data_IF_474232888628
#
_entry.id   IF_474232888628
#
_cell.length_a   1.000
_cell.length_b   1.000
_cell.length_c   1.000
_cell.angle_alpha   90.00
_cell.angle_beta   90.00
_cell.angle_gamma   90.00
#
_symmetry.space_group_name_H-M   'P 1'
#
loop_
_entity.id
_entity.type
_entity.pdbx_description
1 polymer ?
#
# COMPACT_ATOMS: atom_id res chain seq x y z
N UNK A 1 -1.04 -10.17 -27.15
CA UNK A 1 -0.17 -8.81 -26.75
C UNK A 1 0.76 -9.19 -25.57
N UNK A 2 2.04 -9.87 -25.33
CA UNK A 2 2.45 -9.84 -23.93
C UNK A 2 2.74 -8.71 -23.23
N UNK A 3 2.05 -8.21 -22.35
CA UNK A 3 1.90 -6.79 -21.13
C UNK A 3 3.67 -6.80 -21.01
N UNK A 4 4.41 -5.53 -21.52
CA UNK A 4 5.47 -5.05 -21.03
C UNK A 4 6.01 -5.89 -19.74
N UNK A 5 6.59 -6.22 -19.25
CA UNK A 5 7.09 -6.15 -17.59
C UNK A 5 7.41 -4.95 -16.88
N UNK A 6 7.20 -4.22 -16.26
CA UNK A 6 7.77 -3.39 -15.82
C UNK A 6 8.02 -3.16 -14.61
N UNK A 7 9.18 -2.39 -13.67
CA UNK A 7 9.12 -2.00 -12.20
C UNK A 7 8.47 -1.32 -11.88
N UNK A 8 7.87 -0.73 -10.63
CA UNK A 8 7.20 -0.01 -10.10
C UNK A 8 7.88 -0.02 -8.75
N UNK A 9 7.61 1.69 -8.25
CA UNK A 9 8.32 2.07 -7.27
C UNK A 9 7.32 2.58 -6.33
N UNK A 10 7.22 2.54 -5.32
CA UNK A 10 6.37 3.11 -4.29
C UNK A 10 7.17 4.35 -3.49
N UNK A 11 7.08 5.41 -3.12
CA UNK A 11 7.87 6.06 -2.20
C UNK A 11 6.71 6.72 -1.42
N UNK A 12 6.91 5.93 -0.05
CA UNK A 12 5.57 6.44 1.00
C UNK A 12 6.03 8.14 1.64
N UNK A 13 5.44 8.74 2.59
CA UNK A 13 5.62 10.28 2.59
C UNK A 13 6.83 9.89 4.12
N UNK A 14 6.61 8.71 4.71
CA UNK A 14 8.00 8.46 5.81
C UNK A 14 9.40 7.92 5.03
N UNK A 15 9.73 8.15 4.06
CA UNK A 15 10.63 8.27 3.35
C UNK A 15 11.07 6.35 2.98
N UNK A 16 9.89 5.79 3.26
CA UNK A 16 10.00 4.09 2.74
C UNK A 16 9.96 3.43 1.55
N UNK A 17 10.93 3.00 0.62
CA UNK A 17 10.56 3.24 -0.75
C UNK A 17 10.57 1.64 -1.06
N UNK A 18 9.48 1.05 -1.92
CA UNK A 18 8.74 -0.22 -2.04
C UNK A 18 8.99 -0.54 -4.12
N UNK A 19 10.14 -1.47 -3.96
CA UNK A 19 10.50 -1.58 -5.48
C UNK A 19 9.70 -2.82 -5.63
N UNK A 20 8.45 -2.41 -7.18
CA UNK A 20 7.49 -3.40 -7.32
C UNK A 20 7.59 -4.29 -8.25
N UNK A 21 8.32 -5.19 -9.11
CA UNK A 21 8.04 -5.99 -10.50
C UNK A 21 9.60 -7.64 -10.26
N UNK A 22 9.85 -7.68 -11.16
CA UNK A 22 9.24 -7.12 -12.91
C UNK A 22 7.74 -7.47 -13.05
N UNK A 23 6.93 -6.95 -13.26
CA UNK A 23 5.34 -6.92 -13.19
C UNK A 23 4.33 -6.53 -14.62
N UNK A 24 3.84 -7.44 -14.99
CA UNK A 24 2.98 -6.98 -16.35
C UNK A 24 1.57 -6.43 -15.67
N UNK A 25 0.86 -6.97 -14.63
CA UNK A 25 -0.18 -6.10 -13.52
C UNK A 25 0.21 -4.45 -13.75
N UNK A 26 -0.99 -4.23 -14.13
CA UNK A 26 -1.77 -2.77 -14.37
C UNK A 26 -1.88 -2.36 -12.81
N UNK A 27 -1.03 -2.65 -11.85
CA UNK A 27 -0.72 -1.53 -10.88
C UNK A 27 -0.67 -0.03 -10.97
N UNK A 28 -1.24 0.56 -10.40
CA UNK A 28 -1.14 2.10 -10.11
C UNK A 28 -0.85 2.91 -9.20
N UNK A 29 -1.57 2.08 -7.98
CA UNK A 29 -1.56 2.25 -6.68
C UNK A 29 -0.54 1.24 -5.18
N UNK A 30 0.18 1.65 -4.50
CA UNK A 30 0.52 1.55 -3.35
C UNK A 30 -0.20 1.85 -2.31
N UNK A 31 -1.15 0.84 -1.17
CA UNK A 31 -1.17 1.29 -0.04
C UNK A 31 -0.69 0.78 1.24
N UNK A 32 -0.44 1.52 2.18
CA UNK A 32 0.38 1.02 3.49
C UNK A 32 -0.77 1.26 4.74
N UNK A 33 -1.13 0.53 5.57
CA UNK A 33 -1.52 0.86 6.79
C UNK A 33 -1.08 0.56 7.94
N UNK A 34 -0.73 1.47 9.01
CA UNK A 34 0.06 1.15 9.88
C UNK A 34 -1.06 1.23 11.41
N UNK A 35 -1.33 0.14 11.81
CA UNK A 35 -2.15 -0.10 12.63
C UNK A 35 -1.53 -0.11 13.66
N UNK A 36 -1.80 1.09 15.35
CA UNK A 36 -1.14 0.77 16.85
C UNK A 36 -2.47 0.31 17.73
N UNK A 37 -1.42 -0.62 18.03
CA UNK A 37 -2.23 -1.69 19.12
C UNK A 37 -2.14 -1.41 20.12
N UNK A 38 -1.53 -0.37 20.67
CA UNK A 38 -0.89 0.57 22.24
C UNK A 38 0.20 -0.38 22.46
N UNK A 39 0.58 -0.16 23.96
CA UNK A 39 1.84 -0.30 23.97
C UNK A 39 3.28 -0.42 23.67
N UNK A 40 3.18 0.37 22.28
CA UNK A 40 4.55 0.18 21.30
C UNK A 40 4.57 -0.31 20.66
N UNK A 41 3.21 -1.13 20.36
CA UNK A 41 3.29 -2.60 19.50
C UNK A 41 2.27 -1.63 18.00
N UNK A 42 3.00 -1.91 16.69
CA UNK A 42 2.38 -1.30 15.54
C UNK A 42 2.33 -3.04 14.95
N UNK A 43 1.26 -2.93 14.22
CA UNK A 43 0.88 -4.30 13.14
C UNK A 43 1.25 -2.74 11.38
N UNK A 44 1.68 -3.25 10.15
CA UNK A 44 1.82 -3.03 9.05
C UNK A 44 1.55 -3.81 8.32
N UNK A 45 0.22 -3.25 7.24
CA UNK A 45 0.18 -4.00 6.61
C UNK A 45 0.14 -3.18 4.60
N UNK A 46 0.16 -3.86 3.75
CA UNK A 46 0.44 -3.24 2.50
C UNK A 46 -0.07 -4.37 1.57
N UNK A 47 -0.35 -3.17 0.29
CA UNK A 47 -0.73 -4.18 -0.75
C UNK A 47 -0.77 -2.73 -2.22
N UNK A 48 -1.11 -3.65 -3.26
CA UNK A 48 -1.23 -2.78 -4.15
C UNK A 48 -2.76 -3.19 -5.16
N UNK A 49 -2.50 -2.31 -5.61
CA UNK A 49 -4.14 -1.75 -6.50
C UNK A 49 -3.95 -1.21 -7.77
N UNK A 50 -4.78 -1.58 -8.47
CA UNK A 50 -5.22 -1.05 -10.12
C UNK A 50 -5.84 -0.05 -10.27
N UNK A 51 -6.17 1.01 -9.28
CA UNK A 51 -7.16 2.32 -9.26
C UNK A 51 -7.19 2.93 -7.55
N UNK A 52 -6.61 3.93 -7.60
CA UNK A 52 -7.19 4.75 -6.28
C UNK A 52 -8.60 4.73 -5.69
N UNK A 53 -9.33 4.36 -6.25
CA UNK A 53 -10.91 3.67 -6.00
C UNK A 53 -10.18 2.54 -4.78
N UNK A 54 -9.84 1.46 -5.64
CA UNK A 54 -9.47 -0.30 -5.14
C UNK A 54 -8.89 0.02 -3.85
N UNK A 55 -7.97 1.24 -3.50
CA UNK A 55 -6.97 1.35 -2.47
C UNK A 55 -7.78 1.81 -1.53
N UNK A 56 -8.87 3.46 -1.94
CA UNK A 56 -9.51 3.75 -0.73
C UNK A 56 -10.58 3.19 -0.39
N UNK A 57 -10.69 2.24 -0.93
CA UNK A 57 -11.72 1.23 -0.67
C UNK A 57 -11.05 0.33 0.37
N UNK A 58 -10.13 -0.23 0.78
CA UNK A 58 -9.28 -0.74 1.63
C UNK A 58 -9.22 0.20 2.82
N UNK A 59 -9.51 1.34 3.24
CA UNK A 59 -9.77 2.28 4.31
C UNK A 59 -10.69 1.64 5.15
N UNK A 60 -12.02 1.89 4.53
CA UNK A 60 -13.31 1.15 5.02
C UNK A 60 -13.22 -0.36 5.74
N UNK A 61 -12.38 -1.27 4.98
CA UNK A 61 -11.78 -2.73 5.93
C UNK A 61 -11.08 -2.27 6.90
N UNK A 62 -10.28 -1.24 7.06
CA UNK A 62 -9.53 -0.96 8.05
C UNK A 62 -10.03 -0.65 8.90
N UNK A 63 -11.01 0.60 8.75
CA UNK A 63 -11.72 1.05 10.02
C UNK A 63 -12.13 0.17 10.65
N UNK A 64 -13.20 -0.82 9.98
CA UNK A 64 -13.99 -2.40 10.47
C UNK A 64 -13.30 -3.07 11.12
N UNK A 65 -11.55 -3.13 10.03
CA UNK A 65 -10.60 -4.10 11.38
C UNK A 65 -9.96 -3.25 12.38
N UNK A 66 -9.65 -2.09 12.87
CA UNK A 66 -9.18 -1.29 13.55
C UNK A 66 -10.38 -1.96 15.06
N UNK A 67 -11.97 -1.86 14.46
CA UNK A 67 -12.62 -1.72 15.67
C UNK A 67 -12.76 -3.18 15.98
N UNK A 68 -12.81 -4.17 15.01
CA UNK A 68 -12.61 -5.68 15.71
C UNK A 68 -11.01 -6.02 16.38
N UNK A 69 -9.85 -5.70 16.08
CA UNK A 69 -8.52 -5.57 16.48
C UNK A 69 -8.39 -4.89 17.59
N UNK A 70 -9.18 -4.26 18.01
CA UNK A 70 -9.32 -2.92 19.32
C UNK A 70 -7.88 -2.20 18.93
N UNK A 71 -7.64 -1.76 17.37
CA UNK A 71 -6.17 -0.73 17.21
C UNK A 71 -6.71 0.54 17.67
N UNK A 72 -6.38 1.11 18.65
CA UNK A 72 -5.78 2.50 19.05
C UNK A 72 -6.26 3.49 18.07
N UNK A 73 -5.18 3.59 17.03
CA UNK A 73 -5.38 4.20 15.86
C UNK A 73 -4.77 3.53 14.48
N UNK A 74 -5.01 3.81 13.41
CA UNK A 74 -4.51 3.36 12.20
C UNK A 74 -3.92 4.80 11.32
N UNK A 75 -3.01 4.45 10.55
CA UNK A 75 -2.45 5.30 9.94
C UNK A 75 -2.80 4.33 8.32
N UNK A 76 -3.14 5.31 7.37
CA UNK A 76 -3.78 4.69 6.20
C UNK A 76 -2.97 6.08 4.87
N UNK A 77 -2.39 4.96 4.16
CA UNK A 77 -1.52 5.61 2.98
C UNK A 77 -1.04 5.21 1.98
N UNK A 78 -2.16 5.96 0.98
CA UNK A 78 -1.83 5.72 -0.64
C UNK A 78 -1.09 6.41 -1.40
N UNK A 79 0.09 5.71 -2.06
CA UNK A 79 1.02 6.35 -3.36
C UNK A 79 1.20 6.15 -4.29
N UNK A 80 0.98 6.94 -5.60
CA UNK A 80 1.07 6.62 -6.62
C UNK A 80 2.24 5.75 -7.10
N UNK A 81 2.01 4.67 -7.88
CA UNK A 81 3.09 3.85 -8.39
C UNK A 81 3.55 4.47 -9.67
N UNK A 82 5.17 4.78 -9.61
CA UNK A 82 5.91 5.28 -10.73
C UNK A 82 6.82 4.09 -11.31
N UNK A 83 6.26 3.97 -12.85
CA UNK A 83 7.27 3.29 -13.33
C UNK A 83 8.78 3.75 -13.17
N UNK A 84 9.86 3.09 -12.54
CA UNK A 84 11.09 3.05 -12.58
C UNK A 84 11.79 1.93 -13.77
N UNK A 85 13.37 2.61 -13.81
CA UNK A 85 14.21 2.03 -15.15
C UNK A 85 15.09 1.44 -13.79
N UNK A 86 14.54 0.74 -12.82
CA UNK A 86 15.44 -0.22 -12.24
C UNK A 86 15.71 -1.49 -13.49
N UNK A 87 16.93 -1.41 -14.02
CA UNK A 87 17.73 -2.09 -14.69
C UNK A 87 18.70 -3.04 -14.99
#
# INVERSE_FOLDING_TARGET
>A
MTKKKRFLTATLPDGYVKTIGPTAAPFTHYWRIVAHLGGGRTEVFWGHAKSLREAKGKEAATAEAAKQRGWERCDFEIVALVESDER
#
